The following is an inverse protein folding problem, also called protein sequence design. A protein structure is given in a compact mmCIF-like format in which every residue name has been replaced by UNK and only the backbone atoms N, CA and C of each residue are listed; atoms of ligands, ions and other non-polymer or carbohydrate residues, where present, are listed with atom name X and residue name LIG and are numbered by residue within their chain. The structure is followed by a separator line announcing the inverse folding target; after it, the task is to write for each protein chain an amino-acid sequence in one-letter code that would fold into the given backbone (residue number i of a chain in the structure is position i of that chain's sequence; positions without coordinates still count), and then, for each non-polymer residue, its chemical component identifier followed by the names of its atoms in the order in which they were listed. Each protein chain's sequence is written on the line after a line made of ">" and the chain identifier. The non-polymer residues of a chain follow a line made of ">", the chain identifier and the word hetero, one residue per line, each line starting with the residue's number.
data_IF_348949452136
#
_entry.id   IF_348949452136
#
_cell.length_a   1.000
_cell.length_b   1.000
_cell.length_c   1.000
_cell.angle_alpha   90.00
_cell.angle_beta   90.00
_cell.angle_gamma   90.00
#
_symmetry.space_group_name_H-M   'P 1'
#
loop_
_entity.id
_entity.type
_entity.pdbx_description
1 polymer ?
#
# COMPACT_ATOMS: atom_id res chain seq x y z
N UNK A 1 -0.65 -3.60 -20.52
CA UNK A 1 0.24 -4.12 -19.77
C UNK A 1 -1.16 -4.80 -18.93
N UNK A 2 -0.98 -5.96 -18.47
CA UNK A 2 -1.66 -6.86 -17.58
C UNK A 2 -1.20 -6.21 -16.10
N UNK A 3 -1.91 -5.77 -15.47
CA UNK A 3 -1.49 -5.21 -13.83
C UNK A 3 -1.05 -7.03 -13.07
N UNK A 4 0.16 -6.51 -12.50
CA UNK A 4 1.18 -7.57 -11.95
C UNK A 4 1.41 -7.22 -10.29
N UNK A 5 1.67 -7.70 -9.60
CA UNK A 5 1.72 -7.88 -8.36
C UNK A 5 2.96 -9.01 -8.44
N UNK A 6 3.94 -8.75 -7.01
CA UNK A 6 4.93 -9.40 -6.92
C UNK A 6 4.56 -10.11 -4.84
N UNK A 7 3.73 -10.89 -4.62
CA UNK A 7 3.65 -12.12 -3.55
C UNK A 7 4.71 -12.37 -2.90
N UNK A 8 5.63 -12.60 -3.43
CA UNK A 8 6.81 -13.21 -2.57
C UNK A 8 7.88 -12.50 -2.46
N UNK A 9 8.31 -11.51 -1.71
CA UNK A 9 10.00 -10.80 -1.43
C UNK A 9 10.19 -10.18 -0.54
N UNK A 10 11.49 -10.66 -0.64
CA UNK A 10 12.39 -10.15 0.63
C UNK A 10 13.23 -9.05 0.75
N UNK A 11 13.42 -8.13 1.90
CA UNK A 11 14.10 -7.07 1.92
C UNK A 11 15.26 -7.63 2.97
N UNK A 12 16.08 -6.50 3.24
CA UNK A 12 17.35 -6.46 3.98
C UNK A 12 17.17 -7.53 5.25
N UNK A 13 15.68 -6.78 5.72
CA UNK A 13 15.43 -8.18 7.32
C UNK A 13 15.43 -9.45 6.54
N UNK A 14 15.66 -10.12 5.38
CA UNK A 14 15.60 -11.54 5.33
C UNK A 14 17.26 -11.63 5.18
N UNK A 15 18.21 -11.53 5.99
CA UNK A 15 19.35 -11.29 6.27
C UNK A 15 20.49 -12.10 5.56
N UNK A 16 19.84 -13.49 5.15
CA UNK A 16 20.78 -14.78 4.18
C UNK A 16 20.08 -14.14 2.77
N UNK A 17 18.59 -13.81 2.78
CA UNK A 17 18.07 -13.73 1.33
C UNK A 17 17.85 -12.88 0.87
N UNK A 18 17.81 -11.45 1.23
CA UNK A 18 17.23 -10.02 0.94
C UNK A 18 18.52 -8.97 1.18
N UNK A 19 18.61 -7.95 0.06
CA UNK A 19 19.31 -7.36 0.36
C UNK A 19 18.52 -6.11 -0.11
N UNK A 20 17.42 -6.10 -0.75
CA UNK A 20 16.63 -5.04 -1.28
C UNK A 20 16.22 -4.06 0.15
N UNK A 21 16.53 -2.53 -0.27
CA UNK A 21 15.94 -1.86 0.49
C UNK A 21 14.51 -1.56 0.48
N UNK A 22 13.80 -1.75 1.77
CA UNK A 22 12.25 -1.41 1.35
C UNK A 22 11.58 -0.23 0.61
N UNK A 23 12.40 0.74 0.90
CA UNK A 23 11.95 1.74 0.02
C UNK A 23 12.36 1.51 -1.60
N UNK A 24 13.53 1.31 -1.83
CA UNK A 24 13.87 0.72 -3.25
C UNK A 24 13.20 -0.28 -3.61
N UNK A 25 12.37 -0.87 -2.99
CA UNK A 25 11.48 -2.26 -3.25
C UNK A 25 10.09 -1.04 -3.77
N UNK A 26 9.53 -0.32 -2.91
CA UNK A 26 8.51 0.06 -3.29
C UNK A 26 8.38 1.22 -4.44
N UNK A 27 9.22 2.02 -4.32
CA UNK A 27 9.63 2.81 -5.31
C UNK A 27 9.58 2.24 -6.75
N UNK A 28 10.95 1.43 -6.74
CA UNK A 28 10.81 0.07 -8.34
C UNK A 28 8.93 -0.24 -8.63
N UNK A 29 8.22 -0.70 -7.72
CA UNK A 29 7.36 -1.78 -8.00
C UNK A 29 5.84 -0.19 -8.56
N UNK A 30 6.39 0.85 -7.47
CA UNK A 30 5.93 2.28 -8.23
C UNK A 30 5.78 2.83 -9.45
N UNK A 31 7.27 2.59 -9.88
CA UNK A 31 7.66 3.10 -11.21
C UNK A 31 7.47 2.10 -12.45
N UNK A 32 7.65 1.12 -11.93
CA UNK A 32 6.72 -0.19 -12.84
C UNK A 32 5.72 -0.04 -13.40
N UNK A 33 4.63 0.29 -12.39
CA UNK A 33 3.28 0.87 -12.64
C UNK A 33 2.54 -0.53 -11.66
N UNK A 34 3.30 -0.98 -11.33
CA UNK A 34 2.81 -2.11 -9.65
C UNK A 34 1.24 -1.31 -9.25
N UNK A 35 0.27 -2.05 -9.07
CA UNK A 35 -0.81 -1.44 -8.35
C UNK A 35 -0.32 -1.76 -6.46
N UNK A 36 0.32 -2.50 -6.60
CA UNK A 36 0.91 -3.05 -4.91
C UNK A 36 1.97 -3.87 -4.99
N UNK A 37 2.93 -4.20 -3.62
CA UNK A 37 3.81 -5.17 -3.37
C UNK A 37 3.28 -5.89 -2.56
N UNK A 38 3.48 -7.04 -2.01
CA UNK A 38 3.81 -7.80 -1.05
C UNK A 38 5.49 -7.84 0.06
N UNK A 39 5.29 -7.92 1.17
CA UNK A 39 6.70 -8.04 1.80
C UNK A 39 6.27 -9.44 2.32
N UNK A 40 7.94 -10.08 2.67
CA UNK A 40 7.22 -11.51 3.30
C UNK A 40 8.65 -12.14 3.52
N UNK A 41 9.17 -11.26 4.48
CA UNK A 41 10.82 -11.16 4.36
C UNK A 41 10.56 -12.82 5.28
N UNK A 42 11.95 -13.52 5.13
CA UNK A 42 12.36 -15.08 5.35
C UNK A 42 11.73 -15.05 7.01
N UNK A 43 10.94 -15.66 7.98
CA UNK A 43 10.78 -15.76 9.22
C UNK A 43 10.85 -14.33 10.04
N UNK A 44 10.18 -13.73 9.57
CA UNK A 44 10.53 -12.50 10.26
C UNK A 44 9.75 -11.00 9.68
N UNK A 45 9.24 -10.15 10.40
CA UNK A 45 8.31 -9.11 10.30
C UNK A 45 8.83 -8.05 10.32
N UNK A 46 10.39 -8.05 10.90
CA UNK A 46 10.95 -6.78 11.49
C UNK A 46 11.09 -5.55 10.26
N UNK A 47 10.79 -5.47 8.76
CA UNK A 47 10.40 -4.30 7.70
C UNK A 47 9.36 -3.86 7.87
N UNK A 48 7.97 -4.80 8.22
CA UNK A 48 6.65 -4.72 8.16
C UNK A 48 6.34 -2.90 8.29
N UNK A 49 6.95 -2.46 9.55
CA UNK A 49 6.20 -1.36 10.14
C UNK A 49 7.18 -0.15 9.05
N UNK A 50 8.03 -0.39 8.79
CA UNK A 50 8.61 0.66 7.64
C UNK A 50 8.37 0.68 6.11
N UNK A 51 7.70 -0.37 5.54
CA UNK A 51 7.09 -1.15 5.06
C UNK A 51 6.01 -0.07 4.53
N UNK A 52 4.95 -0.86 5.68
CA UNK A 52 3.49 0.57 5.26
C UNK A 52 3.72 2.01 5.64
N UNK A 53 4.94 1.80 6.82
CA UNK A 53 4.57 3.93 7.07
C UNK A 53 5.22 4.38 5.44
N UNK A 54 6.17 3.81 4.60
CA UNK A 54 6.86 4.42 3.26
C UNK A 54 5.30 4.34 2.32
N UNK A 55 5.16 3.41 2.18
CA UNK A 55 3.62 3.08 1.40
C UNK A 55 2.81 4.25 1.89
N UNK A 56 2.02 4.33 2.86
CA UNK A 56 1.52 5.40 3.39
C UNK A 56 2.40 7.08 3.31
N UNK A 57 3.37 6.54 3.41
CA UNK A 57 3.80 8.42 2.77
C UNK A 57 3.83 8.64 1.57
N UNK A 58 3.80 8.17 0.73
CA UNK A 58 3.95 7.81 -0.71
C UNK A 58 2.36 7.99 -0.86
N UNK A 59 1.17 7.22 -0.49
CA UNK A 59 0.23 7.87 -0.56
C UNK A 59 -0.22 9.02 -0.31
N UNK A 60 0.47 9.47 0.91
CA UNK A 60 -0.31 10.95 1.31
C UNK A 60 -0.92 11.98 0.33
N UNK A 61 0.23 12.70 -0.58
CA UNK A 61 -0.18 13.62 -1.56
C UNK A 61 -1.74 13.28 -2.07
N UNK A 62 -2.34 11.81 -2.35
CA UNK A 62 -3.49 11.82 -3.11
C UNK A 62 -4.30 11.67 -2.29
N UNK A 63 -4.52 11.16 -1.14
CA UNK A 63 -5.26 11.11 0.03
C UNK A 63 -5.20 12.57 0.66
N UNK A 64 -4.66 13.74 0.74
CA UNK A 64 -4.81 14.56 1.04
C UNK A 64 -5.72 15.24 0.60
N UNK A 65 -5.40 15.34 -1.18
CA UNK A 65 -6.13 15.88 -1.98
C UNK A 65 -7.28 15.33 -2.18
N UNK A 66 -8.21 14.29 -1.80
CA UNK A 66 -9.18 13.84 -2.01
C UNK A 66 -10.24 14.66 -0.18
N UNK A 67 -9.20 14.52 0.82
CA UNK A 67 -9.96 14.98 1.75
C UNK A 67 -10.31 16.42 2.19
N UNK A 68 -8.84 17.19 0.92
CA UNK A 68 -9.19 18.71 1.24
C UNK A 68 -10.81 18.93 -0.16
N UNK A 69 -10.67 18.26 -1.16
CA UNK A 69 -11.58 18.52 -2.06
C UNK A 69 -13.19 17.82 -1.07
N UNK A 70 -13.07 16.56 -0.55
CA UNK A 70 -14.03 16.61 0.19
C UNK A 70 -14.59 17.42 1.31
N UNK A 71 -13.39 18.68 1.64
CA UNK A 71 -14.00 19.15 3.05
C UNK A 71 -14.60 20.22 2.58
N UNK A 72 -14.26 20.30 0.90
CA UNK A 72 -14.40 22.02 -0.14
C UNK A 72 -15.92 21.77 -0.38
N UNK A 73 -15.99 20.45 -0.92
CA UNK A 73 -17.33 20.13 -1.74
C UNK A 73 -18.58 20.28 -0.23
N UNK A 74 -18.24 19.84 1.43
CA UNK A 74 -18.94 20.11 2.12
C UNK A 74 -19.69 21.11 2.75
N UNK A 75 -18.29 22.16 2.53
CA UNK A 75 -18.43 23.07 3.21
C UNK A 75 -19.47 24.14 2.35
N UNK A 76 -19.10 24.15 0.75
CA UNK A 76 -20.29 24.54 0.03
C UNK A 76 -21.66 24.07 -0.02
N UNK A 77 -21.41 22.42 0.33
CA UNK A 77 -22.98 22.20 0.11
C UNK A 77 -23.74 22.34 1.62
N UNK A 78 -23.31 22.87 2.73
CA UNK A 78 -23.89 23.25 4.28
C UNK A 78 -24.33 24.85 3.39
N UNK A 79 -24.15 25.40 2.57
CA UNK A 79 -24.67 26.82 2.97
C UNK A 79 -26.27 26.95 2.56
N UNK A 80 -26.77 27.74 3.12
CA UNK A 80 -28.19 27.67 3.02
C UNK A 80 -28.75 28.43 1.82
N UNK A 81 -28.42 29.62 1.05
CA UNK A 81 -28.13 29.78 -0.12
C UNK A 81 -27.05 30.02 -0.92
N UNK A 82 -27.15 29.21 -1.93
CA UNK A 82 -25.85 28.86 -2.84
C UNK A 82 -26.25 29.86 -4.42
N UNK A 83 -25.43 30.55 -4.98
CA UNK A 83 -25.19 31.61 -5.76
C UNK A 83 -24.91 30.28 -6.80
N UNK A 84 -25.37 31.00 -8.19
CA UNK A 84 -25.02 30.24 -9.84
C UNK A 84 -23.52 29.96 -9.75
N UNK A 85 -22.83 30.73 -9.07
CA UNK A 85 -21.47 30.77 -9.25
C UNK A 85 -20.48 29.05 -7.99
N UNK A 86 -21.59 29.32 -7.01
CA UNK A 86 -21.04 28.57 -6.18
C UNK A 86 -21.94 26.62 -6.71
N UNK A 87 -22.92 26.57 -7.17
CA UNK A 87 -22.97 25.20 -7.99
C UNK A 87 -22.39 25.03 -8.71
N UNK A 88 -21.78 26.06 -9.80
CA UNK A 88 -20.62 25.56 -10.95
C UNK A 88 -19.65 24.85 -10.10
N UNK A 89 -19.23 25.98 -8.82
CA UNK A 89 -17.61 25.60 -8.56
C UNK A 89 -17.94 23.99 -8.01
N UNK A 90 -18.95 23.97 -7.48
CA UNK A 90 -19.58 22.48 -6.92
C UNK A 90 -19.29 21.55 -7.69
N UNK A 91 -19.74 21.41 -9.08
CA UNK A 91 -19.68 20.63 -9.88
C UNK A 91 -18.41 20.57 -10.23
N UNK A 92 -17.24 21.52 -10.52
CA UNK A 92 -16.08 21.48 -10.70
C UNK A 92 -15.25 20.77 -9.79
N UNK A 93 -15.84 20.64 -8.72
CA UNK A 93 -15.16 20.17 -7.17
C UNK A 93 -15.31 18.82 -7.49
N UNK A 94 -16.82 18.20 -7.63
CA UNK A 94 -17.10 17.00 -7.56
C UNK A 94 -16.12 16.08 -8.77
N UNK A 95 -15.90 16.69 -10.14
CA UNK A 95 -15.27 16.19 -11.11
C UNK A 95 -13.93 15.76 -10.43
N UNK A 96 -13.14 16.99 -10.29
CA UNK A 96 -11.67 16.56 -9.34
C UNK A 96 -11.71 15.89 -8.24
N UNK A 97 -12.72 15.50 -7.97
CA UNK A 97 -12.68 14.60 -6.47
C UNK A 97 -12.90 13.21 -7.22
N UNK A 98 -13.16 13.09 -8.40
CA UNK A 98 -13.89 11.72 -9.27
C UNK A 98 -12.58 11.53 -9.73
N UNK A 99 -11.97 12.27 -10.26
CA UNK A 99 -11.11 12.03 -11.07
C UNK A 99 -9.57 11.60 -10.19
N UNK A 100 -10.02 12.44 -8.85
CA UNK A 100 -8.74 11.85 -8.02
C UNK A 100 -8.93 10.58 -6.92
N UNK A 101 -9.85 10.05 -7.28
CA UNK A 101 -10.61 8.65 -6.68
C UNK A 101 -10.62 7.76 -7.53
N UNK A 102 -10.41 7.98 -8.89
CA UNK A 102 -10.14 7.05 -9.76
C UNK A 102 -8.72 6.69 -10.06
N UNK A 103 -7.79 7.45 -9.46
CA UNK A 103 -6.49 7.36 -9.33
C UNK A 103 -6.14 5.78 -8.29
N UNK A 104 -5.91 5.16 -8.62
CA UNK A 104 -5.57 4.23 -7.37
C UNK A 104 -4.32 4.68 -6.23
N UNK A 105 -4.49 3.68 -5.24
CA UNK A 105 -3.79 3.48 -4.08
C UNK A 105 -2.74 2.48 -4.39
N UNK A 106 -1.35 3.24 -3.90
CA UNK A 106 -0.57 1.84 -3.81
C UNK A 106 -1.05 1.30 -2.95
N UNK A 107 -0.98 0.08 -3.11
CA UNK A 107 -1.32 -1.28 -1.73
C UNK A 107 0.29 -1.66 -0.85
N UNK A 108 -0.23 -1.92 -0.11
CA UNK A 108 1.12 -2.45 0.66
C UNK A 108 0.13 -3.90 1.07
N UNK A 109 0.76 -4.64 0.42
CA UNK A 109 0.66 -6.37 1.32
C UNK A 109 1.62 -7.26 2.50
N UNK A 110 1.23 -7.05 3.29
CA UNK A 110 1.89 -7.22 4.74
C UNK A 110 1.40 -9.40 4.73
N UNK A 111 3.15 -9.79 5.03
CA UNK A 111 3.51 -11.16 5.03
C UNK A 111 4.60 -11.44 5.57
N UNK A 112 4.68 -12.74 5.52
CA UNK A 112 5.57 -13.53 6.42
C UNK A 112 5.89 -14.75 5.59
N UNK A 113 7.00 -15.12 5.19
CA UNK A 113 7.27 -16.28 4.73
C UNK A 113 7.85 -17.33 6.08
N UNK A 114 7.09 -18.20 6.27
CA UNK A 114 6.41 -19.01 7.43
C UNK A 114 7.13 -20.84 7.58
N UNK A 115 7.09 -20.88 8.43
CA UNK A 115 8.35 -22.68 8.37
C UNK A 115 7.03 -23.51 9.02
N UNK A 116 6.76 -24.32 8.17
CA UNK A 116 5.20 -25.56 8.27
C UNK A 116 5.96 -26.72 8.63
N UNK A 117 5.74 -27.28 9.59
CA UNK A 117 6.18 -28.25 10.33
C UNK A 117 5.47 -29.48 9.58
N UNK A 118 5.63 -30.47 9.16
CA UNK A 118 5.10 -31.71 8.52
C UNK A 118 4.32 -32.37 9.17
N UNK A 119 4.52 -32.56 10.54
CA UNK A 119 3.31 -33.29 11.21
C UNK A 119 2.66 -32.37 12.28
N UNK A 120 3.68 -31.68 13.23
CA UNK A 120 3.38 -31.41 14.23
C UNK A 120 4.41 -30.60 14.54
N UNK A 121 4.51 -29.38 15.12
CA UNK A 121 5.62 -28.49 15.57
C UNK A 121 5.93 -29.35 17.04
N UNK A 122 5.01 -29.70 17.68
CA UNK A 122 5.82 -30.51 19.10
C UNK A 122 6.81 -31.72 18.71
N UNK A 123 6.78 -32.22 17.71
CA UNK A 123 7.49 -33.50 16.96
C UNK A 123 8.78 -33.06 16.48
N UNK A 124 9.92 -32.77 17.33
CA UNK A 124 11.03 -32.94 16.73
C UNK A 124 11.95 -33.65 16.01
N UNK A 125 11.97 -34.58 15.17
CA UNK A 125 12.12 -35.41 14.54
C UNK A 125 13.69 -35.20 13.97
N UNK A 126 14.90 -35.55 14.87
CA UNK A 126 16.19 -35.39 14.81
C UNK A 126 16.86 -35.39 13.40
N UNK A 127 16.08 -36.54 12.65
CA UNK A 127 16.72 -36.95 11.37
C UNK A 127 15.88 -36.46 9.75
N UNK A 128 15.17 -35.48 9.91
CA UNK A 128 14.50 -34.84 8.96
C UNK A 128 15.34 -33.73 8.78
N UNK A 129 15.76 -33.56 7.43
CA UNK A 129 16.14 -31.96 7.13
C UNK A 129 16.02 -31.39 7.54
N UNK A 130 15.57 -29.95 7.41
CA UNK A 130 14.83 -28.64 7.88
C UNK A 130 14.89 -28.46 6.32
N UNK A 131 13.93 -28.16 5.97
CA UNK A 131 13.43 -27.71 4.62
C UNK A 131 14.56 -26.14 4.31
#
# INVERSE_FOLDING_TARGET
>A
MQPFVHLHVHSQFSLLDGQASIKGLVDKAMADGMPGIALTDHGAMFGIKEFFDYVNKKNGPLLRERKDLKKQIKALEELEERSAEDEAKLSELREQLQAAEAKPLFKPILGCEVYCARRSRFKKDANVPNP
#
